data_IF_847918525823
#
_entry.id   IF_847918525823
#
_cell.length_a   1.000
_cell.length_b   1.000
_cell.length_c   1.000
_cell.angle_alpha   90.00
_cell.angle_beta   90.00
_cell.angle_gamma   90.00
#
_symmetry.space_group_name_H-M   'P 1'
#
loop_
_entity.id
_entity.type
_entity.pdbx_description
1 polymer ?
#
# COMPACT_ATOMS: atom_id res chain seq x y z
N UNK A 1 25.04 12.31 -1.76
CA UNK A 1 23.63 11.52 -1.88
C UNK A 1 22.85 10.15 -2.40
N UNK A 2 24.03 9.60 -2.52
CA UNK A 2 23.47 8.09 -2.60
C UNK A 2 23.66 7.18 -1.33
N UNK A 3 23.52 7.59 0.17
CA UNK A 3 23.05 7.32 0.90
C UNK A 3 21.25 7.25 1.43
N UNK A 4 21.33 8.54 0.65
CA UNK A 4 19.61 8.94 1.33
C UNK A 4 18.77 8.42 -0.11
N UNK A 5 19.31 8.46 -0.84
CA UNK A 5 19.61 7.72 -2.11
C UNK A 5 19.44 5.99 -1.26
N UNK A 6 19.97 5.42 -0.88
CA UNK A 6 19.62 3.88 -0.60
C UNK A 6 18.68 4.07 0.53
N UNK A 7 18.76 4.83 1.45
CA UNK A 7 17.35 5.11 3.08
C UNK A 7 15.97 5.45 2.49
N UNK A 8 15.67 5.78 1.18
CA UNK A 8 14.16 6.01 0.81
C UNK A 8 13.48 5.03 0.67
N UNK A 9 13.71 3.99 0.77
CA UNK A 9 12.44 2.87 1.01
C UNK A 9 12.27 2.57 2.37
N UNK A 10 13.36 2.60 3.02
CA UNK A 10 13.12 2.41 4.51
C UNK A 10 13.05 3.51 5.56
N UNK A 11 12.88 4.60 4.65
CA UNK A 11 11.97 6.20 5.07
C UNK A 11 10.11 6.01 4.70
N UNK A 12 10.37 5.37 3.69
CA UNK A 12 8.40 5.50 3.44
C UNK A 12 8.02 4.41 3.85
N UNK A 13 8.59 3.31 4.44
CA UNK A 13 8.26 2.30 4.73
C UNK A 13 7.67 2.45 6.32
N UNK A 14 9.03 3.42 6.97
CA UNK A 14 8.55 3.49 8.35
C UNK A 14 7.45 3.74 8.27
N UNK A 15 7.52 5.09 7.50
CA UNK A 15 6.44 6.47 7.05
C UNK A 15 5.31 5.77 7.03
N UNK A 16 4.72 4.44 6.51
CA UNK A 16 3.31 3.83 6.32
C UNK A 16 3.22 2.78 7.49
N UNK A 17 3.93 2.33 7.76
CA UNK A 17 3.67 1.36 9.22
C UNK A 17 3.54 2.52 10.40
N UNK A 18 4.53 3.73 10.55
CA UNK A 18 4.11 4.18 11.67
C UNK A 18 2.73 4.74 11.96
N UNK A 19 2.22 5.28 10.62
CA UNK A 19 1.45 5.65 10.18
C UNK A 19 0.31 5.11 10.25
N UNK A 20 0.00 3.64 9.64
CA UNK A 20 -1.08 2.67 10.37
C UNK A 20 -0.95 2.49 11.31
N UNK A 21 -0.03 2.20 12.48
CA UNK A 21 0.03 2.32 13.98
C UNK A 21 -0.52 3.51 14.70
N UNK A 22 -0.75 4.96 13.73
CA UNK A 22 -1.16 6.43 14.77
C UNK A 22 -2.44 5.89 14.49
N UNK A 23 -2.76 5.69 12.67
CA UNK A 23 -4.50 5.47 12.86
C UNK A 23 -5.24 4.55 14.12
N UNK A 24 -4.38 3.69 13.88
CA UNK A 24 -5.22 2.49 15.08
C UNK A 24 -5.23 3.13 16.26
N UNK A 25 -3.84 3.59 17.04
CA UNK A 25 -3.90 4.21 18.23
C UNK A 25 -4.55 5.58 18.33
N UNK A 26 -4.86 6.11 17.90
CA UNK A 26 -5.81 7.33 17.14
C UNK A 26 -7.86 6.96 17.23
N UNK A 27 -7.68 6.02 16.83
CA UNK A 27 -9.27 5.14 16.35
C UNK A 27 -9.40 4.75 17.38
N UNK A 28 -8.45 3.96 18.30
CA UNK A 28 -9.04 3.12 19.73
C UNK A 28 -8.88 4.58 20.84
N UNK A 29 -8.84 5.84 20.74
CA UNK A 29 -8.26 6.59 21.51
C UNK A 29 -9.70 7.19 21.58
N UNK A 30 -10.47 7.11 20.68
CA UNK A 30 -12.23 7.58 20.03
C UNK A 30 -12.78 6.99 20.56
N UNK A 31 -14.54 6.70 20.98
CA UNK A 31 -15.52 6.20 20.86
C UNK A 31 -15.59 5.27 19.59
N UNK A 32 -16.04 4.06 19.84
CA UNK A 32 -16.30 3.23 18.80
C UNK A 32 -16.71 3.29 17.85
N UNK A 33 -16.32 3.61 16.75
CA UNK A 33 -17.03 3.61 15.56
C UNK A 33 -18.38 2.65 14.87
N UNK A 34 -18.63 1.56 15.57
CA UNK A 34 -19.86 0.99 15.22
C UNK A 34 -20.94 1.42 15.92
N UNK A 35 -20.44 1.98 17.40
CA UNK A 35 -21.48 2.45 17.96
C UNK A 35 -21.28 3.32 19.12
N UNK A 36 -20.87 4.64 18.69
CA UNK A 36 -20.48 5.59 19.26
C UNK A 36 -21.00 6.44 20.02
N UNK A 37 -22.58 6.52 19.65
CA UNK A 37 -23.95 6.35 21.04
C UNK A 37 -23.33 5.87 22.08
N UNK A 38 -23.14 4.57 22.15
CA UNK A 38 -23.48 3.75 22.82
C UNK A 38 -22.55 4.17 23.93
N UNK A 39 -20.93 4.33 23.59
CA UNK A 39 -19.96 4.03 24.23
C UNK A 39 -19.90 5.34 25.07
N UNK A 40 -20.47 6.44 24.01
CA UNK A 40 -20.88 7.86 24.80
C UNK A 40 -21.78 7.92 25.86
N UNK A 41 -22.55 7.01 26.06
CA UNK A 41 -23.67 7.18 26.83
C UNK A 41 -23.00 6.73 28.06
N UNK A 42 -22.46 5.13 27.65
CA UNK A 42 -22.07 4.60 28.95
C UNK A 42 -20.58 5.53 29.37
N UNK A 43 -20.24 6.32 29.03
CA UNK A 43 -19.07 7.04 29.54
C UNK A 43 -19.59 8.31 30.35
N UNK A 44 -20.40 9.09 29.57
CA UNK A 44 -21.26 10.43 30.53
C UNK A 44 -22.09 9.70 31.42
N UNK A 45 -22.89 8.42 31.46
CA UNK A 45 -23.57 8.04 31.99
C UNK A 45 -25.33 8.42 31.77
N UNK A 46 -25.24 8.76 30.31
CA UNK A 46 -26.57 9.71 29.93
C UNK A 46 -27.04 9.26 28.46
N UNK A 47 -28.24 8.90 28.46
CA UNK A 47 -29.09 8.08 26.75
C UNK A 47 -28.68 9.08 25.37
N UNK A 48 -28.78 10.45 25.61
CA UNK A 48 -28.74 11.40 24.72
C UNK A 48 -27.30 11.92 24.32
N UNK A 49 -26.26 11.45 25.11
CA UNK A 49 -25.15 11.71 24.66
C UNK A 49 -24.15 11.50 23.34
N UNK A 50 -24.27 12.54 22.67
CA UNK A 50 -23.96 12.85 20.99
C UNK A 50 -22.30 13.37 21.07
N UNK A 51 -21.33 11.75 20.80
CA UNK A 51 -19.99 11.96 20.49
C UNK A 51 -19.62 13.51 19.03
N UNK A 52 -18.80 14.00 19.39
CA UNK A 52 -17.68 14.57 19.01
C UNK A 52 -16.38 13.62 18.44
N UNK A 53 -16.07 14.01 17.42
CA UNK A 53 -14.63 13.31 17.00
C UNK A 53 -13.98 14.18 15.96
N UNK A 54 -12.67 14.49 15.95
CA UNK A 54 -12.08 14.81 14.69
C UNK A 54 -10.56 14.31 14.70
N UNK A 55 -9.76 13.63 13.53
CA UNK A 55 -8.90 12.92 13.59
C UNK A 55 -8.13 14.39 12.71
N UNK A 56 -7.72 15.39 12.88
CA UNK A 56 -6.92 16.25 12.81
C UNK A 56 -7.43 17.57 12.96
N UNK A 57 -6.84 18.11 14.41
CA UNK A 57 -5.96 17.30 15.28
C UNK A 57 -7.13 16.21 15.65
N UNK A 58 -6.46 15.02 16.56
CA UNK A 58 -7.06 14.38 16.79
C UNK A 58 -7.73 14.79 17.83
N UNK A 59 -8.95 14.52 18.33
CA UNK A 59 -9.84 14.90 19.10
C UNK A 59 -10.77 14.04 19.62
N UNK A 60 -11.36 14.10 20.92
CA UNK A 60 -12.86 13.18 20.85
C UNK A 60 -13.60 13.62 22.53
N UNK A 61 -14.59 14.32 22.59
CA UNK A 61 -15.15 14.49 23.43
C UNK A 61 -17.05 14.04 23.46
N UNK A 62 -17.67 13.87 24.62
CA UNK A 62 -19.15 13.50 24.99
C UNK A 62 -19.57 14.57 25.17
N UNK A 63 -20.96 15.07 24.84
CA UNK A 63 -21.49 16.03 24.93
C UNK A 63 -22.94 15.72 25.05
N UNK A 64 -23.31 15.69 26.54
CA UNK A 64 -24.66 15.61 26.95
C UNK A 64 -24.75 16.87 27.52
N UNK A 65 -26.26 17.24 26.90
CA UNK A 65 -26.59 18.82 27.51
C UNK A 65 -25.42 19.70 27.80
N UNK A 66 -25.50 20.40 28.64
CA UNK A 66 -24.23 21.41 29.28
C UNK A 66 -23.06 20.77 29.81
N UNK A 67 -23.29 19.33 29.88
CA UNK A 67 -22.19 18.69 30.22
C UNK A 67 -21.33 18.10 28.97
N UNK A 68 -19.79 18.04 28.90
CA UNK A 68 -18.77 17.89 28.38
C UNK A 68 -17.81 16.97 28.66
N UNK A 69 -17.69 15.92 28.54
CA UNK A 69 -16.67 14.70 29.01
C UNK A 69 -15.47 14.89 27.23
N UNK A 70 -14.12 14.63 27.99
CA UNK A 70 -13.40 14.44 26.93
C UNK A 70 -12.71 13.19 27.25
N UNK A 71 -12.93 12.82 25.94
CA UNK A 71 -12.28 11.13 25.61
C UNK A 71 -10.85 10.80 25.17
N UNK A 72 -10.23 12.15 24.83
CA UNK A 72 -8.84 12.39 24.48
C UNK A 72 -8.33 13.52 25.63
N UNK A 73 -7.21 13.62 26.34
CA UNK A 73 -6.65 14.70 27.05
C UNK A 73 -5.88 15.76 25.49
N UNK A 74 -5.74 17.03 26.13
CA UNK A 74 -5.29 17.86 25.71
C UNK A 74 -3.52 17.58 24.82
N UNK A 75 -3.06 16.83 25.83
CA UNK A 75 -1.52 16.42 25.90
C UNK A 75 -1.59 15.00 24.73
N UNK A 76 -2.72 14.41 24.73
CA UNK A 76 -2.53 13.50 24.18
C UNK A 76 -2.97 13.71 22.31
N UNK A 77 -3.66 14.57 22.41
CA UNK A 77 -4.54 15.30 21.67
C UNK A 77 -3.34 15.88 20.33
N UNK A 78 -2.60 17.12 21.00
CA UNK A 78 -1.17 17.43 20.83
C UNK A 78 0.28 16.38 20.01
N UNK A 79 0.08 15.77 21.09
CA UNK A 79 1.21 14.63 21.12
C UNK A 79 0.67 13.87 19.61
N UNK A 80 -0.30 13.53 19.69
CA UNK A 80 -0.82 12.62 18.38
C UNK A 80 -1.14 13.98 16.95
N UNK A 81 -1.47 15.23 17.06
CA UNK A 81 -0.97 15.81 16.26
C UNK A 81 0.00 15.96 15.43
N UNK A 82 1.25 16.28 16.47
CA UNK A 82 2.99 16.14 16.25
C UNK A 82 3.47 15.03 15.47
N UNK A 83 3.01 13.75 15.50
CA UNK A 83 3.61 12.40 15.46
C UNK A 83 2.84 12.20 14.06
N UNK A 84 1.41 12.97 13.89
CA UNK A 84 0.84 12.59 12.63
C UNK A 84 1.65 13.44 11.45
N UNK A 85 2.13 14.77 11.75
CA UNK A 85 2.58 15.67 10.94
C UNK A 85 4.26 15.27 10.66
N UNK A 86 4.54 14.39 11.74
CA UNK A 86 6.52 14.13 10.88
C UNK A 86 5.90 13.05 10.60
N UNK A 87 4.92 12.02 10.47
CA UNK A 87 4.63 10.47 9.73
C UNK A 87 4.46 11.32 8.57
N UNK A 88 3.61 12.15 8.05
CA UNK A 88 3.03 12.98 6.81
C UNK A 88 4.30 13.27 6.23
N UNK A 89 4.97 14.05 6.53
CA UNK A 89 7.02 14.04 6.25
C UNK A 89 7.45 13.48 5.88
N UNK A 90 7.47 11.87 6.46
CA UNK A 90 8.53 11.05 6.15
C UNK A 90 7.68 10.44 4.84
N UNK A 91 6.18 10.04 4.81
CA UNK A 91 5.87 9.40 4.05
C UNK A 91 5.75 10.32 2.62
N UNK A 92 5.82 11.59 2.63
CA UNK A 92 5.88 12.57 1.60
C UNK A 92 7.39 12.52 0.57
N UNK A 93 8.32 12.73 1.57
CA UNK A 93 9.69 12.26 1.21
C UNK A 93 9.84 11.39 0.63
N UNK A 94 10.07 10.18 1.42
CA UNK A 94 9.75 8.70 1.13
C UNK A 94 9.07 8.40 -0.49
N UNK A 95 8.03 9.07 -0.82
CA UNK A 95 7.39 8.89 -1.87
C UNK A 95 8.34 9.81 -3.20
N UNK A 96 8.53 11.10 -3.05
CA UNK A 96 9.27 11.53 -3.62
C UNK A 96 10.10 11.21 -3.90
N UNK A 97 10.99 10.95 -3.11
CA UNK A 97 12.52 10.29 -3.44
C UNK A 97 11.81 8.98 -4.02
N UNK A 98 11.14 7.95 -4.21
CA UNK A 98 10.73 6.95 -4.43
C UNK A 98 10.59 7.05 -6.15
N UNK A 99 9.78 8.30 -6.00
CA UNK A 99 9.56 8.83 -8.14
C UNK A 99 10.83 9.16 -8.12
N UNK A 100 11.67 9.90 -7.44
CA UNK A 100 12.78 10.38 -8.22
C UNK A 100 13.98 9.04 -8.83
N UNK A 101 13.89 7.86 -8.07
CA UNK A 101 14.93 6.59 -8.38
C UNK A 101 14.17 6.02 -9.22
N UNK A 102 12.84 6.40 -9.30
CA UNK A 102 12.23 5.53 -11.02
C UNK A 102 12.80 6.64 -12.23
N UNK A 103 13.01 7.67 -12.41
CA UNK A 103 13.15 8.41 -13.28
C UNK A 103 14.86 8.74 -13.00
N UNK A 104 15.46 8.44 -12.49
CA UNK A 104 17.43 8.54 -12.15
C UNK A 104 17.83 7.27 -13.68
N UNK A 105 18.83 7.53 -13.97
CA UNK A 105 19.65 6.98 -14.74
C UNK A 105 19.75 5.26 -14.70
N UNK A 106 20.11 4.98 -16.35
CA UNK A 106 19.92 3.35 -16.23
C UNK A 106 21.10 2.76 -15.41
N UNK A 107 20.87 1.77 -14.40
CA UNK A 107 21.90 0.97 -14.05
C UNK A 107 22.87 0.12 -14.74
N UNK A 108 24.10 -0.74 -14.50
CA UNK A 108 24.45 -2.10 -15.46
C UNK A 108 23.62 -2.74 -15.80
N UNK A 109 23.64 -3.09 -17.05
CA UNK A 109 22.57 -4.31 -17.84
C UNK A 109 22.81 -5.37 -17.58
N UNK A 110 22.14 -6.29 -16.86
CA UNK A 110 22.28 -7.48 -16.48
C UNK A 110 21.95 -8.58 -17.78
N UNK A 111 22.59 -9.52 -18.14
CA UNK A 111 22.59 -10.64 -19.31
C UNK A 111 22.11 -11.58 -18.61
N UNK A 112 21.85 -12.58 -19.26
CA UNK A 112 21.93 -14.28 -19.13
C UNK A 112 20.84 -15.30 -19.90
N UNK A 113 21.10 -16.51 -19.58
CA UNK A 113 21.76 -17.51 -20.83
C UNK A 113 20.01 -18.49 -21.08
N UNK A 114 19.28 -18.75 -19.85
CA UNK A 114 18.48 -18.98 -19.67
C UNK A 114 17.19 -18.58 -19.53
N UNK A 115 16.70 -18.20 -20.74
CA UNK A 115 15.40 -17.00 -20.41
C UNK A 115 14.37 -17.72 -20.52
N UNK A 116 14.05 -19.18 -20.94
CA UNK A 116 13.02 -20.05 -20.99
C UNK A 116 12.46 -20.51 -19.77
N UNK A 117 13.30 -20.78 -19.22
CA UNK A 117 13.01 -21.43 -17.64
C UNK A 117 12.76 -19.89 -16.81
N UNK A 118 13.61 -19.06 -17.01
CA UNK A 118 12.97 -17.62 -16.17
C UNK A 118 11.80 -17.10 -16.30
N UNK A 119 11.22 -17.25 -17.94
CA UNK A 119 9.90 -16.91 -18.50
C UNK A 119 9.11 -17.87 -17.29
N UNK A 120 8.89 -19.07 -17.49
CA UNK A 120 8.11 -20.22 -17.14
C UNK A 120 8.03 -19.86 -15.63
N UNK A 121 8.70 -19.68 -14.83
CA UNK A 121 9.46 -19.26 -13.60
C UNK A 121 8.44 -18.00 -13.32
N UNK A 122 8.49 -16.90 -13.92
CA UNK A 122 7.84 -15.58 -13.70
C UNK A 122 6.67 -15.67 -13.74
N UNK A 123 5.70 -16.53 -14.95
CA UNK A 123 4.59 -17.09 -14.80
C UNK A 123 3.78 -17.74 -13.88
N UNK A 124 4.57 -18.32 -13.52
CA UNK A 124 4.07 -19.72 -12.66
C UNK A 124 4.65 -18.79 -11.04
N UNK A 125 6.08 -19.53 -10.55
CA UNK A 125 5.94 -18.57 -9.05
C UNK A 125 5.75 -17.17 -8.62
N UNK A 126 6.19 -16.36 -9.72
CA UNK A 126 5.73 -14.92 -9.54
C UNK A 126 4.44 -14.46 -9.47
N UNK A 127 3.49 -15.12 -9.95
CA UNK A 127 2.15 -15.14 -10.11
C UNK A 127 1.36 -16.27 -9.11
N UNK A 128 2.11 -16.81 -8.44
CA UNK A 128 1.50 -17.46 -6.83
C UNK A 128 1.93 -17.13 -6.13
N UNK A 129 2.98 -15.94 -6.19
CA UNK A 129 3.97 -14.93 -5.33
C UNK A 129 2.61 -13.84 -5.23
N UNK A 130 2.46 -13.58 -6.23
CA UNK A 130 1.69 -12.50 -6.14
C UNK A 130 -0.04 -12.48 -5.66
N UNK A 131 -0.07 -13.48 -5.84
CA UNK A 131 -1.46 -14.60 -5.02
C UNK A 131 -1.14 -14.36 -3.60
N UNK A 132 0.00 -15.13 -2.75
CA UNK A 132 0.31 -14.84 -1.30
C UNK A 132 0.13 -13.66 -0.83
N UNK A 133 0.56 -12.53 -1.62
CA UNK A 133 0.82 -11.26 -0.93
C UNK A 133 -0.07 -10.92 -1.55
N UNK A 134 -1.38 -10.72 -1.81
CA UNK A 134 -2.76 -10.36 -2.08
C UNK A 134 -3.64 -11.20 -1.14
N UNK A 135 -3.45 -12.24 -0.46
CA UNK A 135 -3.70 -12.89 0.37
C UNK A 135 -3.72 -11.76 2.19
N UNK A 136 -2.05 -11.38 1.67
CA UNK A 136 -1.96 -10.79 3.38
C UNK A 136 -2.44 -9.14 3.31
N UNK A 137 -2.52 -9.13 1.76
CA UNK A 137 -3.13 -7.71 1.75
C UNK A 137 -4.26 -7.55 2.04
N UNK A 138 -4.99 -8.94 1.38
CA UNK A 138 -7.03 -9.03 2.37
C UNK A 138 -6.75 -8.76 3.38
N UNK A 139 -6.49 -10.02 4.15
CA UNK A 139 -5.81 -10.09 5.74
C UNK A 139 -5.76 -8.26 6.56
N UNK A 140 -4.95 -7.63 5.44
CA UNK A 140 -4.30 -6.32 6.32
C UNK A 140 -5.44 -5.34 6.26
N UNK A 141 -6.18 -5.65 4.85
CA UNK A 141 -7.77 -4.71 4.90
C UNK A 141 -8.54 -4.92 5.66
N UNK A 142 -8.90 -5.88 5.91
CA UNK A 142 -10.02 -6.26 7.23
C UNK A 142 -9.58 -5.17 8.46
N UNK A 143 -8.03 -5.89 8.62
CA UNK A 143 -7.62 -4.84 10.09
C UNK A 143 -7.80 -3.71 10.09
N UNK A 144 -7.17 -3.05 8.83
CA UNK A 144 -6.91 -0.91 8.80
C UNK A 144 -8.40 -0.87 8.79
N UNK A 145 -9.51 -1.42 8.44
CA UNK A 145 -10.80 -0.48 8.21
C UNK A 145 -11.20 -1.10 9.67
N UNK A 146 -11.47 -1.87 10.33
CA UNK A 146 -11.58 -2.48 11.65
C UNK A 146 -11.09 -1.41 12.83
N UNK A 147 -9.84 -1.23 12.78
CA UNK A 147 -8.67 -0.07 13.42
C UNK A 147 -8.39 0.87 13.68
N UNK A 148 -8.95 1.65 11.72
CA UNK A 148 -8.52 3.03 11.20
C UNK A 148 -9.03 3.83 11.11
N UNK A 149 -10.51 3.27 10.40
CA UNK A 149 -11.37 3.91 10.02
C UNK A 149 -10.93 4.71 8.67
N UNK A 150 -11.60 5.80 8.20
CA UNK A 150 -11.08 6.43 7.00
C UNK A 150 -9.76 6.86 6.93
N UNK A 151 -8.63 7.45 7.30
CA UNK A 151 -7.75 7.10 7.34
C UNK A 151 -6.45 6.42 7.67
N UNK A 152 -7.29 5.44 8.33
CA UNK A 152 -6.71 4.13 7.98
C UNK A 152 -6.77 3.37 6.61
N UNK A 153 -8.29 3.95 5.79
CA UNK A 153 -8.39 2.98 4.59
C UNK A 153 -7.20 3.34 3.71
N UNK A 154 -6.70 4.86 3.74
CA UNK A 154 -6.61 5.74 2.95
C UNK A 154 -4.75 5.21 3.15
N UNK A 155 -4.02 4.92 4.15
CA UNK A 155 -2.95 4.27 5.03
C UNK A 155 -2.86 3.09 4.27
N UNK A 156 -4.21 1.84 4.02
CA UNK A 156 -3.91 0.86 3.86
C UNK A 156 -3.68 0.49 2.36
N UNK A 157 -4.50 1.59 1.49
CA UNK A 157 -4.32 2.24 0.14
C UNK A 157 -3.00 2.44 -0.13
N UNK A 158 -2.32 3.37 0.66
CA UNK A 158 -0.92 3.55 -0.23
C UNK A 158 0.45 2.58 0.60
N UNK A 159 0.05 1.66 1.56
CA UNK A 159 0.50 0.94 1.87
C UNK A 159 0.76 -0.13 1.12
N UNK A 160 -0.75 -0.53 0.35
CA UNK A 160 -0.73 -1.99 -0.59
C UNK A 160 -0.09 -1.53 -1.97
N UNK A 161 -0.62 -0.03 -2.27
CA UNK A 161 0.21 0.16 -3.89
C UNK A 161 1.89 0.35 -3.64
N UNK A 162 2.47 0.64 -2.61
CA UNK A 162 3.65 0.89 -2.37
C UNK A 162 4.52 -0.83 -2.44
N UNK A 163 3.67 -1.30 -1.33
CA UNK A 163 4.11 -2.89 -0.76
C UNK A 163 4.38 -3.90 -2.56
N UNK A 164 3.07 -3.66 -2.81
CA UNK A 164 2.97 -4.37 -4.03
C UNK A 164 3.73 -4.24 -5.33
N UNK A 165 4.47 -2.44 -5.44
CA UNK A 165 4.75 -2.06 -6.08
C UNK A 165 6.45 -2.70 -6.29
N UNK A 166 7.17 -2.59 -4.66
CA UNK A 166 8.09 -3.11 -4.25
C UNK A 166 8.07 -4.65 -4.60
N UNK A 167 6.92 -5.21 -4.18
CA UNK A 167 7.35 -7.10 -4.33
C UNK A 167 7.50 -7.02 -5.71
N UNK A 168 6.59 -6.65 -6.78
CA UNK A 168 6.68 -6.45 -8.14
C UNK A 168 8.22 -6.33 -8.90
N UNK A 169 8.31 -5.33 -8.26
CA UNK A 169 10.39 -4.81 -8.42
C UNK A 169 10.95 -6.18 -8.13
N UNK A 170 10.66 -6.91 -7.23
CA UNK A 170 11.73 -7.74 -6.05
C UNK A 170 11.33 -9.40 -7.75
N UNK A 171 10.15 -9.45 -7.99
CA UNK A 171 9.85 -10.33 -8.83
C UNK A 171 10.30 -10.41 -10.12
N UNK A 172 10.41 -8.94 -10.63
CA UNK A 172 11.14 -8.60 -12.39
C UNK A 172 12.36 -8.62 -12.03
N UNK A 173 13.20 -8.14 -10.50
CA UNK A 173 14.59 -8.33 -10.50
C UNK A 173 15.34 -10.00 -10.27
N UNK A 174 14.56 -10.66 -9.68
CA UNK A 174 14.66 -11.98 -10.11
C UNK A 174 14.12 -12.60 -11.07
N UNK A 175 13.33 -12.52 -11.67
CA UNK A 175 12.59 -13.79 -12.72
C UNK A 175 12.04 -12.52 -13.84
N UNK A 176 12.01 -11.57 -14.33
CA UNK A 176 11.80 -10.82 -14.98
C UNK A 176 12.91 -10.45 -16.69
N UNK A 177 12.32 -10.09 -17.25
CA UNK A 177 12.73 -10.25 -18.88
C UNK A 177 14.02 -9.45 -18.96
N UNK A 178 15.08 -10.03 -20.05
CA UNK A 178 16.90 -10.12 -19.89
C UNK A 178 16.89 -9.70 -21.28
N UNK A 179 17.78 -8.93 -21.97
CA UNK A 179 18.78 -7.95 -21.02
C UNK A 179 18.13 -7.37 -20.44
N UNK A 180 18.18 -6.30 -19.13
CA UNK A 180 17.58 -5.53 -18.75
C UNK A 180 18.67 -4.48 -17.64
N UNK A 181 18.34 -3.13 -17.27
CA UNK A 181 19.03 -2.66 -16.43
C UNK A 181 18.05 -2.83 -15.47
N UNK A 182 18.52 -1.91 -14.28
CA UNK A 182 17.99 -1.98 -12.92
C UNK A 182 17.04 -0.99 -12.78
N UNK A 183 17.15 -0.18 -13.92
CA UNK A 183 15.97 1.08 -13.66
C UNK A 183 14.99 0.16 -14.79
N UNK A 184 15.44 -0.34 -15.43
CA UNK A 184 14.05 -0.77 -16.33
C UNK A 184 13.38 -2.01 -15.58
N UNK A 185 13.64 -2.81 -14.80
CA UNK A 185 13.33 -3.93 -13.96
C UNK A 185 12.61 -2.94 -13.03
N UNK A 186 13.49 -2.46 -12.24
CA UNK A 186 11.76 -1.36 -11.17
C UNK A 186 10.93 -1.01 -12.03
N UNK A 187 11.06 -0.07 -12.97
CA UNK A 187 9.55 0.11 -13.52
C UNK A 187 8.76 -0.97 -13.85
N UNK A 188 9.11 -1.78 -14.63
CA UNK A 188 8.58 -3.16 -15.06
C UNK A 188 7.70 -3.70 -13.99
N UNK A 189 8.59 -3.82 -12.72
CA UNK A 189 8.03 -4.55 -11.26
C UNK A 189 7.42 -3.84 -10.86
N UNK A 190 7.50 -1.96 -10.96
CA UNK A 190 6.44 -1.15 -10.24
C UNK A 190 4.93 -0.94 -10.99
N UNK A 191 4.84 -1.04 -11.92
CA UNK A 191 3.83 -1.03 -12.87
C UNK A 191 3.15 -2.01 -12.65
N UNK A 192 3.53 -3.71 -12.29
CA UNK A 192 2.83 -4.84 -12.42
C UNK A 192 2.25 -4.44 -11.35
N UNK A 193 2.82 -4.70 -10.28
CA UNK A 193 2.57 -4.64 -8.37
C UNK A 193 1.38 -3.07 -9.05
N UNK A 194 1.19 -2.21 -9.32
CA UNK A 194 0.22 -1.25 -9.45
C UNK A 194 -0.56 -1.53 -10.01
N UNK A 195 -0.76 -1.95 -11.24
CA UNK A 195 -1.83 -2.90 -12.16
C UNK A 195 -2.74 -3.73 -11.92
N UNK A 196 -1.74 -4.80 -10.95
CA UNK A 196 -2.78 -5.99 -10.54
C UNK A 196 -3.31 -5.52 -9.02
N UNK A 197 -2.70 -4.12 -8.59
CA UNK A 197 -3.83 -3.62 -7.13
C UNK A 197 -4.86 -2.66 -7.90
N UNK A 198 -4.54 -2.11 -9.09
CA UNK A 198 -5.60 -1.38 -9.99
C UNK A 198 -6.76 -2.07 -10.58
N UNK A 199 -6.46 -3.62 -10.66
CA UNK A 199 -7.35 -4.42 -11.69
C UNK A 199 -7.72 -5.23 -9.74
N UNK A 200 -7.68 -5.30 -9.34
CA UNK A 200 -8.19 -6.07 -7.92
C UNK A 200 -9.27 -5.41 -7.93
N UNK A 201 -9.13 -4.22 -7.34
CA UNK A 201 -9.97 -2.61 -6.78
C UNK A 201 -10.41 -2.49 -7.63
N UNK A 202 -10.72 -2.60 -8.91
CA UNK A 202 -11.62 -1.78 -9.67
C UNK A 202 -12.70 -3.47 -10.15
N UNK A 203 -12.29 -4.48 -9.94
CA UNK A 203 -13.16 -5.39 -9.56
C UNK A 203 -13.76 -5.87 -8.52
N UNK A 204 -13.33 -5.17 -7.24
CA UNK A 204 -13.69 -4.89 -6.31
C UNK A 204 -14.98 -4.30 -6.34
N UNK A 205 -14.51 -2.59 -6.54
CA UNK A 205 -15.46 -1.79 -6.57
C UNK A 205 -16.72 -1.98 -7.48
N UNK A 206 -16.59 -2.93 -8.78
CA UNK A 206 -17.54 -3.05 -9.43
C UNK A 206 -18.52 -3.97 -8.69
N UNK A 207 -18.46 -5.44 -8.16
CA UNK A 207 -18.76 -5.98 -7.16
C UNK A 207 -19.44 -5.29 -6.26
N UNK A 208 -19.46 -4.43 -6.00
CA UNK A 208 -20.10 -3.23 -4.83
C UNK A 208 -19.72 -4.00 -3.87
N UNK A 209 -18.70 -4.57 -3.70
CA UNK A 209 -17.66 -4.93 -1.91
C UNK A 209 -17.24 -4.50 -1.35
N UNK A 210 -16.83 -2.92 -1.69
CA UNK A 210 -16.17 -1.93 -0.84
C UNK A 210 -16.55 -1.77 0.50
N UNK A 211 -15.59 -1.72 1.11
CA UNK A 211 -14.17 -1.61 1.35
C UNK A 211 -13.41 -2.97 1.72
N UNK A 212 -14.17 -3.92 1.76
CA UNK A 212 -13.33 -5.42 2.03
C UNK A 212 -12.72 -6.02 0.67
N UNK A 213 -11.93 -6.73 0.29
CA UNK A 213 -11.46 -7.19 -0.47
C UNK A 213 -12.06 -8.89 0.21
N UNK A 214 -12.71 -9.09 -0.77
CA UNK A 214 -13.08 -10.88 -0.86
C UNK A 214 -11.83 -11.91 -0.98
N UNK A 215 -12.28 -13.30 -1.12
CA UNK A 215 -10.87 -14.26 -0.84
C UNK A 215 -10.83 -14.18 -2.71
N UNK A 216 -11.99 -14.13 -3.49
CA UNK A 216 -11.53 -14.07 -5.14
C UNK A 216 -10.35 -12.97 -5.39
N UNK A 217 -10.22 -11.97 -4.93
CA UNK A 217 -8.87 -11.05 -4.81
C UNK A 217 -7.32 -11.94 -4.73
N UNK A 218 -7.69 -12.85 -4.37
CA UNK A 218 -5.78 -13.64 -4.26
C UNK A 218 -6.02 -14.67 -5.95
N UNK A 219 -6.97 -15.38 -6.01
CA UNK A 219 -6.68 -15.51 -7.65
C UNK A 219 -6.66 -14.40 -8.88
N UNK A 220 -7.58 -13.74 -8.64
CA UNK A 220 -7.81 -12.58 -9.66
C UNK A 220 -6.20 -11.81 -9.75
N UNK A 221 -5.36 -11.49 -8.51
CA UNK A 221 -4.41 -10.93 -8.51
C UNK A 221 -3.32 -12.31 -9.35
N UNK A 222 -3.35 -13.78 -8.82
CA UNK A 222 -2.09 -14.28 -9.57
C UNK A 222 -2.56 -14.18 -11.44
N UNK A 223 -3.83 -14.29 -11.53
CA UNK A 223 -4.00 -14.52 -13.38
C UNK A 223 -3.78 -12.65 -13.54
N UNK A 224 -3.87 -11.78 -12.93
CA UNK A 224 -3.64 -10.61 -13.58
C UNK A 224 -2.15 -10.29 -13.62
N UNK A 225 -1.54 -10.56 -12.66
CA UNK A 225 -0.07 -10.45 -12.19
C UNK A 225 0.68 -11.60 -13.92
N UNK A 226 0.09 -12.33 -13.51
CA UNK A 226 0.70 -13.93 -15.03
C UNK A 226 0.66 -13.09 -16.63
N UNK A 227 -0.68 -12.24 -16.78
CA UNK A 227 -1.10 -11.73 -17.67
C UNK A 227 -0.08 -10.65 -18.08
N UNK A 228 -0.12 -9.75 -17.01
CA UNK A 228 0.84 -8.76 -17.11
C UNK A 228 2.23 -9.18 -17.39
N UNK A 229 3.31 -10.47 -16.74
CA UNK A 229 3.76 -10.70 -16.94
C UNK A 229 4.56 -11.50 -18.18
N UNK A 230 3.61 -12.22 -18.75
CA UNK A 230 3.37 -12.26 -20.10
C UNK A 230 3.64 -11.37 -21.33
N UNK A 231 2.57 -10.10 -20.89
CA UNK A 231 2.61 -9.20 -21.90
C UNK A 231 4.07 -7.88 -21.58
N UNK A 232 5.07 -8.53 -21.06
CA UNK A 232 6.29 -7.99 -20.52
C UNK A 232 7.27 -8.66 -21.40
N UNK A 233 7.38 -10.31 -20.70
CA UNK A 233 8.24 -11.01 -22.16
C UNK A 233 7.82 -11.29 -23.45
N UNK A 234 6.44 -10.74 -24.02
CA UNK A 234 5.83 -11.15 -25.67
C UNK A 234 6.58 -9.18 -26.08
N UNK A 235 6.52 -8.73 -25.51
CA UNK A 235 7.38 -7.27 -25.89
C UNK A 235 8.94 -7.45 -25.99
N UNK A 236 9.62 -8.16 -25.10
CA UNK A 236 11.14 -8.41 -25.76
C UNK A 236 11.07 -8.80 -26.60
N UNK A 237 10.36 -9.64 -26.98
CA UNK A 237 10.45 -11.20 -28.02
C UNK A 237 10.26 -9.98 -29.26
N UNK A 238 8.83 -8.97 -29.56
CA UNK A 238 8.85 -8.54 -30.53
C UNK A 238 10.19 -7.50 -31.03
N UNK A 239 10.71 -6.81 -29.63
CA UNK A 239 11.64 -6.26 -30.04
C UNK A 239 13.13 -6.94 -30.41
N UNK A 240 13.12 -8.03 -30.26
CA UNK A 240 14.02 -8.83 -30.68
C UNK A 240 14.36 -9.10 -32.38
N UNK A 241 12.84 -9.44 -32.48
CA UNK A 241 12.66 -10.18 -34.10
C UNK A 241 12.70 -8.71 -35.03
N UNK A 242 12.21 -6.88 -34.45
CA UNK A 242 12.27 -5.89 -35.89
C UNK A 242 13.89 -5.12 -35.89
N UNK A 243 14.42 -6.10 -34.93
CA UNK A 243 16.04 -5.10 -35.19
C UNK A 243 16.70 -6.60 -36.39
N UNK A 244 16.69 -6.09 -37.49
CA UNK A 244 17.43 -6.94 -38.53
C UNK A 244 19.01 -7.20 -38.06
N UNK A 245 19.56 -8.33 -38.22
CA UNK A 245 20.78 -8.24 -37.65
C UNK A 245 21.87 -6.73 -38.56
N UNK A 246 22.05 -6.21 -38.44
CA UNK A 246 23.07 -5.64 -38.54
C UNK A 246 24.59 -6.35 -38.78
N UNK A 247 24.59 -7.25 -39.33
CA UNK A 247 25.88 -8.07 -39.96
C UNK A 247 26.63 -6.72 -41.35
#
# INVERSE_FOLDING_TARGET
MDWVRRRAGSLLGLGLIGGLVWTTVVTLSMPGWYAPGEDCARKVGAVDAVPRTSWFPPSASCVSGDEVRQYMSTTRSVVLSVVGVLLLLLIAAGLILTVQRLTGAAGPIRTGDDLKRRRRSHLTFGALDMGVAFAFVTFLNAVAIVFGGLPGAILFILTALVGLSAFGTVLDRHMGPLPSSALESRRRGTVAGLATFGIVFAATAVSGQLPFFRFWAVPLSAIAYAAIAAAQWSRVVELATDRPAQR
#
